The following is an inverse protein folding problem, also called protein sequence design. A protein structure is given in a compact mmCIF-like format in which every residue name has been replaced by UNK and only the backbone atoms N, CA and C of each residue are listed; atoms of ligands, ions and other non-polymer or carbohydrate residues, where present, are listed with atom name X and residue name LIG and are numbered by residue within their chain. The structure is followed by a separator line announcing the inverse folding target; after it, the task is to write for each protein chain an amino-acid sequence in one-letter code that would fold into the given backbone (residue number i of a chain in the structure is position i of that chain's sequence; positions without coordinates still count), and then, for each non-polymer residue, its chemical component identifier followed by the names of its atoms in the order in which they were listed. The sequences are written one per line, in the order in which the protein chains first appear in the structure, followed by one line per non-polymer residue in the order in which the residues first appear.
data_IF_669151577867
#
_entry.id   IF_669151577867
#
_cell.length_a   1.000
_cell.length_b   1.000
_cell.length_c   1.000
_cell.angle_alpha   90.00
_cell.angle_beta   90.00
_cell.angle_gamma   90.00
#
_symmetry.space_group_name_H-M   'P 1'
#
loop_
_entity.id
_entity.type
_entity.pdbx_description
1 polymer ?
#
# COMPACT_ATOMS: atom_id res chain seq x y z
N UNK A 1 26.42 -10.37 -8.93
CA UNK A 1 25.14 -10.81 -8.25
C UNK A 1 24.68 -11.93 -9.79
N UNK A 2 23.95 -13.57 -9.15
CA UNK A 2 23.18 -13.83 -9.78
C UNK A 2 22.33 -13.23 -10.71
N UNK A 3 21.75 -13.63 -11.60
CA UNK A 3 20.58 -12.91 -12.75
C UNK A 3 19.33 -13.57 -12.17
N UNK A 4 18.42 -12.86 -12.41
CA UNK A 4 16.81 -13.75 -12.23
C UNK A 4 16.91 -13.96 -13.46
N UNK A 5 16.73 -15.98 -13.48
CA UNK A 5 16.17 -16.54 -14.56
C UNK A 5 14.76 -17.24 -14.42
N UNK A 6 13.99 -16.85 -15.57
CA UNK A 6 12.60 -17.80 -15.95
C UNK A 6 12.80 -18.72 -16.32
N UNK A 7 12.13 -19.34 -15.98
CA UNK A 7 11.75 -21.33 -16.07
C UNK A 7 11.10 -21.33 -17.33
N UNK A 8 9.79 -20.36 -17.84
CA UNK A 8 9.03 -19.99 -19.28
C UNK A 8 9.56 -18.69 -20.15
N UNK A 9 9.64 -19.55 -21.66
CA UNK A 9 10.09 -18.28 -22.37
C UNK A 9 8.71 -18.11 -22.88
N UNK A 10 7.84 -18.85 -22.82
CA UNK A 10 6.95 -18.55 -23.73
C UNK A 10 5.73 -17.51 -23.44
N UNK A 11 4.93 -16.43 -23.70
CA UNK A 11 3.84 -16.20 -23.67
C UNK A 11 2.95 -16.53 -22.49
N UNK A 12 2.33 -17.29 -23.55
CA UNK A 12 1.19 -18.09 -23.17
C UNK A 12 1.14 -19.12 -22.00
N UNK A 13 1.79 -19.76 -20.99
CA UNK A 13 2.34 -20.38 -20.19
C UNK A 13 3.06 -19.70 -18.96
N UNK A 14 2.60 -18.49 -19.18
CA UNK A 14 3.09 -17.39 -17.98
C UNK A 14 2.86 -17.53 -16.23
N UNK A 15 1.76 -18.25 -16.66
CA UNK A 15 1.24 -19.05 -15.13
C UNK A 15 2.03 -19.92 -14.71
N UNK A 16 2.46 -20.99 -15.51
CA UNK A 16 3.36 -22.07 -14.72
C UNK A 16 4.70 -21.59 -14.52
N UNK A 17 5.18 -20.34 -15.10
CA UNK A 17 6.51 -19.64 -14.83
C UNK A 17 6.56 -20.18 -13.11
N UNK A 18 7.82 -20.28 -12.15
CA UNK A 18 8.32 -20.68 -10.92
C UNK A 18 7.54 -21.86 -10.51
N UNK A 19 6.97 -22.85 -11.60
CA UNK A 19 5.89 -24.43 -10.82
C UNK A 19 7.14 -25.31 -10.38
N UNK A 20 8.23 -25.06 -10.74
CA UNK A 20 9.36 -26.11 -10.38
C UNK A 20 10.20 -25.46 -8.84
N UNK A 21 10.00 -24.20 -8.58
CA UNK A 21 10.40 -23.67 -7.72
C UNK A 21 9.96 -24.45 -6.16
N UNK A 22 10.52 -24.40 -4.89
CA UNK A 22 10.04 -24.50 -3.95
C UNK A 22 9.16 -23.67 -3.34
N UNK A 23 7.95 -24.20 -2.53
CA UNK A 23 7.02 -23.27 -2.59
C UNK A 23 7.87 -22.48 -1.33
N UNK A 24 7.83 -21.53 -0.61
CA UNK A 24 8.31 -20.46 0.34
C UNK A 24 6.91 -20.44 1.30
N UNK A 25 5.64 -20.28 0.96
CA UNK A 25 4.49 -20.00 2.34
C UNK A 25 3.83 -21.46 2.41
N UNK A 26 3.98 -21.87 3.38
CA UNK A 26 2.42 -23.15 3.22
C UNK A 26 1.46 -22.62 2.70
N UNK A 27 0.29 -23.42 2.34
CA UNK A 27 -0.63 -23.43 2.25
C UNK A 27 -1.63 -22.45 2.70
N UNK A 28 -1.62 -22.81 3.99
CA UNK A 28 -2.26 -21.69 5.01
C UNK A 28 -1.88 -20.14 5.20
N UNK A 29 -1.08 -20.18 4.48
CA UNK A 29 -0.41 -18.87 4.94
C UNK A 29 0.49 -18.13 3.07
N UNK A 30 -0.60 -18.77 2.13
CA UNK A 30 -0.93 -18.35 0.87
C UNK A 30 -1.55 -16.40 0.93
N UNK A 31 -1.13 -15.74 0.64
CA UNK A 31 -2.20 -14.46 0.21
C UNK A 31 -3.10 -14.76 -0.27
N UNK A 32 -4.57 -13.71 0.29
CA UNK A 32 -5.72 -14.11 -0.51
C UNK A 32 -5.94 -13.65 -1.88
N UNK A 33 -6.98 -13.94 -2.22
CA UNK A 33 -6.93 -14.10 -4.02
C UNK A 33 -7.05 -11.93 -3.73
N UNK A 34 -6.73 -11.75 -4.72
CA UNK A 34 -6.83 -10.24 -5.45
C UNK A 34 -8.40 -9.76 -5.27
N UNK A 35 -9.07 -10.73 -5.77
CA UNK A 35 -10.43 -10.80 -5.85
C UNK A 35 -11.14 -10.49 -4.39
N UNK A 36 -10.60 -11.12 -3.78
CA UNK A 36 -11.14 -10.65 -2.06
C UNK A 36 -10.92 -8.91 -2.12
N UNK A 37 -9.84 -8.81 -2.00
CA UNK A 37 -8.87 -7.36 -1.95
C UNK A 37 -10.04 -6.42 -2.65
N UNK A 38 -10.25 -6.98 -4.03
CA UNK A 38 -10.98 -5.84 -4.78
C UNK A 38 -12.47 -5.99 -4.51
N UNK A 39 -13.10 -6.80 -4.12
CA UNK A 39 -14.77 -6.79 -3.36
C UNK A 39 -14.47 -5.76 -1.83
N UNK A 40 -13.09 -5.93 -1.14
CA UNK A 40 -13.22 -5.26 0.03
C UNK A 40 -12.75 -3.45 -0.03
N UNK A 41 -12.17 -3.36 -1.24
CA UNK A 41 -12.15 -1.54 -1.42
C UNK A 41 -13.03 -1.44 -2.95
N UNK A 42 -13.98 -2.00 -2.91
CA UNK A 42 -15.09 -1.17 -3.71
C UNK A 42 -14.96 0.16 -3.53
N UNK A 43 -14.88 0.53 -2.49
CA UNK A 43 -15.37 2.12 -2.61
C UNK A 43 -14.47 2.94 -3.47
N UNK A 44 -13.61 2.36 -4.13
CA UNK A 44 -12.44 2.99 -4.85
C UNK A 44 -13.28 2.83 -6.56
N UNK A 45 -14.00 3.72 -6.89
CA UNK A 45 -14.73 4.01 -8.46
C UNK A 45 -13.79 3.78 -9.66
N UNK A 46 -12.77 4.25 -9.83
CA UNK A 46 -11.49 4.16 -10.83
C UNK A 46 -11.17 2.52 -10.74
N UNK A 47 -11.82 1.59 -11.36
CA UNK A 47 -11.06 0.05 -11.47
C UNK A 47 -9.92 -0.08 -11.98
N UNK A 48 -9.06 0.59 -12.29
CA UNK A 48 -7.66 -0.14 -12.69
C UNK A 48 -7.06 0.57 -11.53
N UNK A 49 -7.19 1.75 -10.73
CA UNK A 49 -6.72 1.78 -9.05
C UNK A 49 -6.88 1.08 -8.22
N UNK A 50 -8.32 0.13 -8.09
CA UNK A 50 -8.65 -0.06 -7.09
C UNK A 50 -8.38 -2.07 -7.74
N UNK A 51 -7.60 -2.15 -8.94
CA UNK A 51 -7.29 -3.52 -9.52
C UNK A 51 -5.77 -3.38 -8.79
N UNK A 52 -4.80 -1.85 -8.92
CA UNK A 52 -3.46 -1.93 -8.61
C UNK A 52 -3.55 -2.05 -6.84
N UNK A 53 -4.06 -1.45 -6.38
CA UNK A 53 -4.55 -1.39 -4.90
C UNK A 53 -4.57 -3.10 -4.19
N UNK A 54 -5.82 -3.55 -5.24
CA UNK A 54 -5.51 -5.35 -4.62
C UNK A 54 -4.31 -6.16 -5.07
N UNK A 55 -3.88 -6.02 -5.55
CA UNK A 55 -2.68 -6.57 -6.03
C UNK A 55 -1.40 -6.11 -5.49
N UNK A 56 -1.38 -4.54 -4.75
CA UNK A 56 -0.39 -4.00 -3.63
C UNK A 56 -0.64 -4.82 -2.25
N UNK A 57 -2.15 -5.26 -2.04
CA UNK A 57 -2.49 -5.63 -0.56
C UNK A 57 -1.94 -6.94 -0.62
N UNK A 58 -2.15 -7.56 -1.59
CA UNK A 58 -1.92 -9.50 -1.81
C UNK A 58 -0.44 -9.55 -1.50
N UNK A 59 0.33 -8.32 -2.40
CA UNK A 59 2.03 -8.58 -2.12
C UNK A 59 2.41 -8.34 -0.71
N UNK A 60 1.74 -7.29 0.11
CA UNK A 60 1.60 -6.42 0.93
C UNK A 60 1.66 -7.65 1.97
N UNK A 61 0.46 -8.84 1.92
CA UNK A 61 0.18 -9.67 3.20
C UNK A 61 1.10 -10.62 2.52
N UNK A 62 2.04 -11.40 1.06
CA UNK A 62 2.56 -11.76 1.16
C UNK A 62 4.19 -11.30 1.95
N UNK A 63 4.07 -10.27 1.74
CA UNK A 63 5.19 -10.16 2.65
C UNK A 63 5.19 -9.48 4.13
N UNK A 64 4.59 -9.80 4.83
CA UNK A 64 4.04 -9.98 6.15
C UNK A 64 4.11 -11.16 6.22
N UNK A 65 3.87 -12.05 5.99
CA UNK A 65 3.77 -13.38 5.82
C UNK A 65 5.24 -13.81 5.92
N UNK A 66 6.09 -13.42 4.96
CA UNK A 66 7.22 -14.25 4.56
C UNK A 66 8.21 -13.11 6.00
N UNK A 67 7.85 -12.23 5.86
CA UNK A 67 8.65 -11.80 7.78
C UNK A 67 7.99 -12.67 9.07
N UNK A 68 6.65 -13.13 9.05
CA UNK A 68 6.39 -13.81 10.39
C UNK A 68 6.74 -15.48 10.14
N UNK A 69 7.20 -15.81 9.15
CA UNK A 69 7.67 -16.97 8.80
C UNK A 69 9.21 -17.55 8.46
N UNK A 70 9.32 -16.19 7.97
CA UNK A 70 11.13 -16.55 8.00
C UNK A 70 11.53 -15.40 9.32
N UNK A 71 12.80 -15.89 9.11
CA UNK A 71 14.42 -15.07 9.94
C UNK A 71 14.92 -14.11 9.07
N UNK A 72 14.84 -12.67 9.36
CA UNK A 72 15.33 -11.66 8.59
C UNK A 72 16.44 -11.22 9.54
N UNK A 73 17.41 -10.55 8.82
CA UNK A 73 18.31 -9.82 9.67
C UNK A 73 18.76 -8.55 9.20
N UNK A 74 19.04 -8.00 10.11
CA UNK A 74 19.94 -6.17 10.06
C UNK A 74 18.93 -5.76 8.84
N UNK A 75 20.03 -5.71 7.75
CA UNK A 75 19.66 -4.76 6.48
C UNK A 75 18.30 -5.35 5.46
N UNK A 76 18.16 -6.57 5.52
CA UNK A 76 17.32 -7.15 4.66
C UNK A 76 15.83 -7.50 5.32
N UNK A 77 15.58 -7.06 6.93
CA UNK A 77 15.14 -7.13 7.60
C UNK A 77 13.99 -4.79 7.62
N UNK A 78 15.42 -4.66 7.38
CA UNK A 78 15.30 -2.72 7.57
C UNK A 78 14.81 -2.83 6.02
N UNK A 79 15.15 -3.32 5.28
CA UNK A 79 14.84 -2.53 3.55
C UNK A 79 13.21 -3.64 3.30
N UNK A 80 12.84 -4.65 3.79
CA UNK A 80 11.86 -5.45 3.94
C UNK A 80 10.66 -4.47 4.71
N UNK A 81 11.21 -4.00 5.74
CA UNK A 81 10.16 -3.04 6.25
C UNK A 81 9.80 -1.49 5.36
N UNK A 82 10.95 -1.81 5.21
CA UNK A 82 10.91 0.19 3.81
C UNK A 82 10.43 -0.33 2.95
N UNK A 83 10.33 -1.63 2.22
CA UNK A 83 9.34 -1.87 0.84
C UNK A 83 7.93 -2.23 1.39
N UNK A 84 7.65 -2.25 2.33
CA UNK A 84 6.22 -2.36 3.02
C UNK A 84 5.98 -0.86 3.48
N UNK A 85 6.89 -0.16 3.80
CA UNK A 85 6.13 1.30 4.13
C UNK A 85 6.05 2.26 2.50
N UNK A 86 6.21 1.98 1.79
CA UNK A 86 6.42 2.48 0.05
C UNK A 86 5.33 1.88 -0.66
N UNK A 87 5.20 0.76 0.07
CA UNK A 87 3.61 -0.30 -0.51
C UNK A 87 2.37 0.52 0.01
N UNK A 88 2.27 0.68 1.21
CA UNK A 88 1.64 1.61 2.39
C UNK A 88 1.14 2.62 2.22
N UNK A 89 2.64 3.26 1.75
CA UNK A 89 2.42 4.67 1.39
C UNK A 89 2.01 5.02 -0.37
N UNK A 90 1.97 4.24 -0.85
CA UNK A 90 1.34 4.16 -2.29
C UNK A 90 -0.21 3.44 -2.48
N UNK A 91 -0.35 2.77 -1.38
CA UNK A 91 -1.98 2.12 -2.22
C UNK A 91 -2.92 3.20 -1.14
N UNK A 92 -2.10 4.26 -0.15
CA UNK A 92 -3.07 5.26 0.69
C UNK A 92 -3.36 6.49 -0.21
N UNK A 93 -1.93 7.07 -1.17
CA UNK A 93 -1.90 8.19 -1.98
C UNK A 93 -2.91 7.99 -2.95
N UNK A 94 -3.25 6.66 -3.67
CA UNK A 94 -4.10 6.04 -5.06
C UNK A 94 -5.69 6.39 -4.56
N UNK A 95 -6.12 5.58 -3.06
CA UNK A 95 -7.26 5.82 -2.30
C UNK A 95 -7.44 7.39 -2.12
N UNK A 96 -6.66 7.66 -1.78
CA UNK A 96 -7.33 9.13 -1.28
C UNK A 96 -7.55 10.00 -2.56
N UNK A 97 -6.72 9.72 -3.31
CA UNK A 97 -6.47 10.41 -5.13
C UNK A 97 -8.16 10.11 -5.67
N UNK A 98 -8.51 8.61 -5.58
CA UNK A 98 -9.78 8.49 -6.45
C UNK A 98 -10.88 9.26 -5.34
N UNK A 99 -10.66 8.73 -4.18
CA UNK A 99 -12.14 9.16 -3.56
C UNK A 99 -12.22 10.83 -3.40
N UNK A 100 -11.29 11.89 -3.50
CA UNK A 100 -11.13 13.28 -3.90
C UNK A 100 -11.62 13.10 -4.91
N UNK A 101 -11.26 12.78 -5.96
CA UNK A 101 -11.47 13.01 -7.58
C UNK A 101 -13.30 12.40 -7.26
N UNK A 102 -13.34 11.45 -6.61
CA UNK A 102 -15.22 10.95 -6.70
C UNK A 102 -16.15 11.78 -6.05
N UNK A 103 -15.51 12.27 -4.91
CA UNK A 103 -16.27 14.15 -4.32
C UNK A 103 -16.34 15.09 -5.28
N UNK A 104 -15.35 15.71 -5.75
CA UNK A 104 -15.27 16.45 -6.95
C UNK A 104 -16.24 16.50 -7.77
N UNK A 105 -16.18 15.40 -8.54
CA UNK A 105 -17.37 14.60 -9.61
C UNK A 105 -18.68 15.22 -8.97
N UNK A 106 -19.08 14.80 -7.77
CA UNK A 106 -20.30 14.96 -6.80
C UNK A 106 -20.62 16.26 -6.60
N UNK A 107 -19.44 17.04 -5.86
CA UNK A 107 -19.77 18.48 -5.45
C UNK A 107 -19.14 19.81 -6.09
N UNK A 108 -19.51 20.68 -6.82
CA UNK A 108 -19.33 21.59 -7.48
C UNK A 108 -17.87 22.59 -6.49
N UNK A 109 -16.49 22.44 -7.03
CA UNK A 109 -15.51 23.17 -6.49
C UNK A 109 -14.87 22.62 -5.19
N UNK A 110 -14.56 21.10 -5.13
CA UNK A 110 -13.18 20.42 -5.01
C UNK A 110 -12.38 20.32 -6.09
N UNK A 111 -11.58 21.59 -6.31
CA UNK A 111 -10.78 21.11 -6.90
C UNK A 111 -9.35 20.39 -6.68
N UNK A 112 -9.50 19.35 -7.24
CA UNK A 112 -8.70 17.78 -7.57
C UNK A 112 -7.75 17.96 -9.04
N UNK A 113 -6.65 19.03 -8.86
CA UNK A 113 -6.14 18.70 -10.30
C UNK A 113 -5.25 17.05 -10.33
N UNK A 114 -5.25 16.73 -11.51
CA UNK A 114 -4.55 15.32 -11.60
C UNK A 114 -2.85 15.21 -11.58
N UNK A 115 -2.40 16.14 -11.20
CA UNK A 115 -1.52 16.71 -11.04
C UNK A 115 -0.92 16.66 -9.06
N UNK A 116 -2.09 17.00 -8.54
CA UNK A 116 -2.18 16.52 -6.95
C UNK A 116 -0.80 15.85 -6.24
N UNK A 117 0.19 16.24 -5.49
CA UNK A 117 0.63 15.09 -5.01
C UNK A 117 0.24 14.89 -3.59
N UNK A 118 1.24 14.00 -3.13
CA UNK A 118 0.49 13.09 -1.93
C UNK A 118 0.60 14.16 -0.77
N UNK A 119 0.80 15.01 -0.51
CA UNK A 119 0.74 15.88 0.22
C UNK A 119 0.02 16.80 0.39
N UNK A 120 -1.02 17.79 -0.77
CA UNK A 120 -1.67 17.99 -1.19
C UNK A 120 -3.26 17.38 -0.55
N UNK A 121 -3.23 15.60 -1.57
CA UNK A 121 -3.77 14.79 -1.18
C UNK A 121 -4.48 14.56 0.63
N UNK A 122 -3.94 14.42 1.05
CA UNK A 122 -3.84 14.11 2.66
C UNK A 122 -4.88 15.37 3.32
N UNK A 123 -4.04 17.00 3.03
CA UNK A 123 -4.79 18.07 3.42
C UNK A 123 -5.83 18.36 2.80
N UNK A 124 -6.22 17.80 1.51
CA UNK A 124 -7.43 17.81 0.94
C UNK A 124 -8.54 16.58 1.50
N UNK A 125 -7.84 15.76 2.01
CA UNK A 125 -8.59 14.55 3.22
C UNK A 125 -8.68 14.65 4.31
N UNK A 126 -8.33 15.54 4.88
CA UNK A 126 -8.44 16.26 6.38
C UNK A 126 -9.25 16.84 6.27
N UNK A 127 -9.30 18.11 5.52
CA UNK A 127 -10.45 19.18 5.02
C UNK A 127 -11.62 18.63 4.87
N UNK A 128 -11.62 17.70 4.17
CA UNK A 128 -13.22 16.58 3.20
C UNK A 128 -13.37 15.93 4.49
N UNK A 129 -12.94 15.67 5.47
CA UNK A 129 -13.28 14.80 6.63
C UNK A 129 -12.91 13.54 6.27
N UNK A 130 -12.76 12.81 4.98
CA UNK A 130 -11.95 11.43 4.97
C UNK A 130 -11.09 11.06 5.81
N UNK A 131 -10.08 11.87 6.17
CA UNK A 131 -8.84 11.59 7.36
C UNK A 131 -9.65 12.59 9.00
N UNK A 132 -9.17 11.82 9.80
CA UNK A 132 -9.35 12.50 11.28
C UNK A 132 -7.46 13.16 11.82
N UNK A 133 -7.50 14.12 12.63
CA UNK A 133 -6.21 14.64 12.63
C UNK A 133 -5.05 13.62 12.91
N UNK A 134 -5.41 12.51 13.45
CA UNK A 134 -4.34 11.27 13.99
C UNK A 134 -4.04 10.09 12.32
N UNK A 135 -4.88 10.26 11.47
CA UNK A 135 -4.31 9.55 10.31
C UNK A 135 -3.80 10.72 9.48
N UNK A 136 -4.10 11.70 9.07
CA UNK A 136 -3.46 12.86 8.84
C UNK A 136 -1.74 13.37 9.16
N UNK A 137 -1.80 13.24 10.61
CA UNK A 137 -0.49 13.39 11.41
C UNK A 137 0.53 11.83 10.51
N UNK A 138 -0.29 10.70 10.73
CA UNK A 138 0.06 9.48 10.16
C UNK A 138 1.07 9.15 8.65
N UNK A 139 -0.06 9.90 7.85
CA UNK A 139 0.36 10.05 6.27
C UNK A 139 1.35 10.99 6.30
N UNK A 140 1.34 11.95 6.77
CA UNK A 140 2.56 12.76 6.94
C UNK A 140 3.56 12.19 7.26
N UNK A 141 3.81 11.80 8.04
CA UNK A 141 5.17 10.73 8.50
C UNK A 141 5.17 9.70 7.31
N UNK A 142 4.26 9.15 6.59
CA UNK A 142 4.76 7.98 6.39
C UNK A 142 5.20 8.31 4.66
N UNK A 143 4.47 10.10 3.96
CA UNK A 143 4.97 10.40 3.19
C UNK A 143 6.41 11.00 3.20
N UNK A 144 6.63 11.12 4.24
CA UNK A 144 8.84 11.59 4.38
C UNK A 144 9.33 10.46 4.45
N UNK A 145 9.26 8.99 5.01
CA UNK A 145 9.10 7.68 4.44
C UNK A 145 9.68 7.51 3.11
N UNK A 146 8.18 8.06 2.42
CA UNK A 146 8.38 7.43 0.92
C UNK A 146 9.15 8.01 0.02
N UNK A 147 9.51 9.65 0.57
CA UNK A 147 10.26 10.68 -0.05
C UNK A 147 11.57 10.26 0.43
N UNK A 148 11.96 9.86 1.78
CA UNK A 148 13.19 9.17 1.90
C UNK A 148 14.20 7.75 1.14
N UNK A 149 13.55 7.60 -0.31
CA UNK A 149 13.92 6.35 -0.97
C UNK A 149 15.41 6.20 -1.53
N UNK A 150 15.47 7.18 -1.56
CA UNK A 150 16.95 7.74 -2.13
C UNK A 150 18.19 7.41 -0.81
N UNK A 151 18.98 6.14 -1.28
CA UNK A 151 19.73 5.94 -1.01
C UNK A 151 21.08 6.76 -0.14
N UNK A 152 21.68 8.08 -1.20
CA UNK A 152 22.16 9.02 -0.71
C UNK A 152 21.55 10.38 -0.14
N UNK A 153 20.30 9.47 0.22
CA UNK A 153 19.78 10.59 1.37
C UNK A 153 19.39 9.88 2.70
N UNK A 154 20.45 9.23 3.07
CA UNK A 154 20.53 8.46 4.76
C UNK A 154 20.86 9.13 4.79
N UNK A 155 21.20 9.69 6.06
CA UNK A 155 22.15 10.36 7.19
C UNK A 155 22.59 9.52 8.10
N UNK A 156 21.73 7.78 8.11
CA UNK A 156 21.72 6.83 9.10
C UNK A 156 21.84 5.41 8.36
N UNK A 157 22.61 4.39 8.77
CA UNK A 157 23.12 3.20 8.40
C UNK A 157 21.43 2.76 8.24
N UNK A 158 21.35 2.03 6.97
CA UNK A 158 20.24 1.73 6.52
C UNK A 158 19.84 0.56 7.56
N UNK A 159 20.08 0.13 7.77
CA UNK A 159 19.58 -1.47 9.17
C UNK A 159 18.54 -0.75 10.31
N UNK A 160 19.14 0.75 10.61
CA UNK A 160 18.34 1.25 11.94
C UNK A 160 17.18 2.14 11.22
N UNK A 161 17.19 2.26 10.16
CA UNK A 161 16.05 3.41 9.85
C UNK A 161 14.67 2.69 9.94
N UNK A 162 14.25 1.92 9.33
CA UNK A 162 12.90 1.32 9.51
C UNK A 162 12.57 0.28 10.04
N UNK A 163 11.46 -0.14 11.09
CA UNK A 163 11.55 -0.95 11.90
C UNK A 163 10.35 -1.96 11.59
N UNK A 164 9.73 -2.70 12.86
CA UNK A 164 8.55 -3.40 12.36
C UNK A 164 7.09 -2.67 13.12
N UNK A 165 7.73 -2.28 14.04
CA UNK A 165 6.74 -1.61 15.15
C UNK A 165 5.71 -0.28 14.31
N UNK A 166 6.98 -0.09 13.52
CA UNK A 166 6.62 1.43 12.13
C UNK A 166 5.60 0.60 11.06
N UNK A 167 5.83 -0.48 10.66
CA UNK A 167 5.35 -0.99 9.66
C UNK A 167 3.70 -1.45 9.96
N UNK A 168 4.11 -1.75 11.61
CA UNK A 168 2.41 -2.70 12.47
C UNK A 168 1.63 -1.58 12.42
N UNK A 169 2.36 -0.50 12.83
CA UNK A 169 1.16 1.26 12.65
C UNK A 169 0.67 1.75 11.62
N UNK A 170 1.57 1.48 10.65
CA UNK A 170 0.96 1.75 9.40
C UNK A 170 -0.17 0.55 8.68
N UNK A 171 -0.05 -0.61 8.88
CA UNK A 171 -0.99 -1.32 8.52
C UNK A 171 -2.31 -1.06 9.39
N UNK A 172 -2.11 -0.85 10.71
CA UNK A 172 -3.15 -0.80 11.37
C UNK A 172 -4.20 1.07 10.62
N UNK A 173 -3.03 1.70 10.00
CA UNK A 173 -3.65 2.85 9.50
C UNK A 173 -4.43 2.61 8.24
N UNK A 174 -4.16 1.68 7.57
CA UNK A 174 -4.71 1.00 6.40
C UNK A 174 -5.84 0.46 6.76
N UNK A 175 -6.11 -0.57 7.98
CA UNK A 175 -7.59 -1.11 8.11
C UNK A 175 -8.18 -0.04 8.59
N UNK A 176 -8.10 1.51 9.58
CA UNK A 176 -8.96 2.55 10.26
C UNK A 176 -9.18 3.12 9.29
N UNK A 177 -8.61 3.63 8.06
CA UNK A 177 -9.03 4.35 7.11
C UNK A 177 -10.14 3.22 6.26
N UNK A 178 -9.79 2.45 5.76
CA UNK A 178 -10.86 1.54 5.14
C UNK A 178 -12.09 1.44 5.85
N UNK A 179 -12.06 1.15 7.20
CA UNK A 179 -13.36 0.79 8.31
C UNK A 179 -14.17 2.36 7.85
N UNK A 180 -13.19 3.44 7.90
CA UNK A 180 -13.93 4.92 8.23
C UNK A 180 -14.45 4.86 6.64
N UNK A 181 -13.73 5.00 5.75
CA UNK A 181 -14.71 5.28 4.65
C UNK A 181 -16.31 4.19 4.76
N UNK A 182 -15.93 3.20 4.59
CA UNK A 182 -16.96 1.90 4.90
C UNK A 182 -18.45 2.75 5.77
N UNK A 183 -17.60 3.14 6.54
CA UNK A 183 -18.27 3.76 7.66
C UNK A 183 -19.33 4.94 7.24
N UNK A 184 -18.70 6.27 6.43
CA UNK A 184 -18.90 7.47 6.12
C UNK A 184 -20.05 7.30 4.63
N UNK A 185 -19.73 5.71 4.03
CA UNK A 185 -20.43 5.51 2.97
C UNK A 185 -22.13 5.14 3.25
N UNK A 186 -21.85 4.36 4.08
CA UNK A 186 -22.88 3.57 4.79
C UNK A 186 -24.11 4.58 5.36
N UNK A 187 -23.74 5.78 6.03
CA UNK A 187 -23.87 6.72 6.63
C UNK A 187 -24.60 7.90 5.33
N UNK A 188 -24.53 7.79 4.40
CA UNK A 188 -24.41 8.89 3.09
C UNK A 188 -23.44 10.34 3.02
N UNK A 189 -22.17 10.17 4.00
CA UNK A 189 -21.98 10.97 4.23
C UNK A 189 -20.40 11.19 3.35
N UNK A 190 -20.21 10.79 2.43
CA UNK A 190 -19.49 10.87 1.12
C UNK A 190 -20.08 10.79 0.00
#
# INVERSE_FOLDING_TARGET
MELLKKSIKHNEEKKDDNSDKKELLAEGRHPQKATQYRTEWSFIDYEPARDNISYQLQYLEYMVHLYNDYQMYLTVESLHCKNMLITLASIMECALFDLLYQMSQKKDGIGVDVREDFLSLIDLGFRHGLLDGNMKYLLHELRKVRNFVHISSLEHKEYEAYSIEQVNKYLMLIDNFQRRIKDKLNNGKL
#
